data_IF_668057574162
#
_entry.id   IF_668057574162
#
_cell.length_a   1.000
_cell.length_b   1.000
_cell.length_c   1.000
_cell.angle_alpha   90.00
_cell.angle_beta   90.00
_cell.angle_gamma   90.00
#
_symmetry.space_group_name_H-M   'P 1'
#
loop_
_entity.id
_entity.type
_entity.pdbx_description
1 polymer ?
#
# COMPACT_ATOMS: atom_id res chain seq x y z
N UNK A 1 -4.14 16.65 -7.70
CA UNK A 1 -5.22 16.08 -7.26
C UNK A 1 -4.80 14.91 -6.58
N UNK A 2 -5.29 14.53 -5.49
CA UNK A 2 -5.19 13.73 -4.56
C UNK A 2 -6.66 12.76 -4.16
N UNK A 3 -7.05 11.53 -4.62
CA UNK A 3 -8.14 10.88 -4.75
C UNK A 3 -7.99 9.73 -3.71
N UNK A 4 -8.94 9.88 -2.92
CA UNK A 4 -9.64 9.00 -2.43
C UNK A 4 -7.89 7.89 -1.34
N UNK A 5 -7.05 9.18 -0.95
CA UNK A 5 -5.19 8.75 -0.50
C UNK A 5 -4.75 9.74 0.48
N UNK A 6 -4.85 9.54 1.84
CA UNK A 6 -4.16 9.90 2.96
C UNK A 6 -2.38 9.89 2.77
N UNK A 7 -1.52 10.77 2.13
CA UNK A 7 -0.59 9.83 1.71
C UNK A 7 0.49 10.22 2.70
N UNK A 8 0.23 11.28 3.91
CA UNK A 8 0.96 11.32 5.28
C UNK A 8 1.00 9.96 6.08
N UNK A 9 -0.36 9.51 5.86
CA UNK A 9 -0.42 8.10 6.78
C UNK A 9 -0.09 7.04 5.84
N UNK A 10 -0.59 7.08 4.60
CA UNK A 10 -0.31 6.33 3.73
C UNK A 10 1.18 5.54 3.15
N UNK A 11 1.51 6.80 2.75
CA UNK A 11 3.19 7.00 2.12
C UNK A 11 3.76 7.71 2.57
N UNK A 12 3.79 8.13 3.91
CA UNK A 12 4.88 9.38 4.47
C UNK A 12 6.46 10.33 3.52
N UNK A 13 6.82 9.45 2.99
CA UNK A 13 7.72 9.30 1.99
C UNK A 13 7.33 10.30 0.57
N UNK A 14 6.28 9.90 0.21
CA UNK A 14 5.43 10.83 -1.31
C UNK A 14 4.97 11.79 -0.40
N UNK A 15 4.35 11.63 0.48
CA UNK A 15 4.06 13.19 1.12
C UNK A 15 5.38 14.15 1.34
N UNK A 16 6.40 13.66 2.02
CA UNK A 16 7.26 14.57 2.12
C UNK A 16 7.59 15.18 0.54
N UNK A 17 8.14 14.33 -0.47
CA UNK A 17 8.28 14.75 -1.97
C UNK A 17 6.92 15.89 -2.15
N UNK A 18 5.61 15.51 -2.09
CA UNK A 18 4.44 16.64 -2.00
C UNK A 18 4.83 18.12 -1.45
N UNK A 19 5.41 17.67 -0.37
CA UNK A 19 5.35 19.25 0.72
C UNK A 19 6.46 19.66 -0.25
N UNK A 20 7.62 19.10 -0.37
CA UNK A 20 8.75 19.52 -0.68
C UNK A 20 8.70 20.28 -2.27
N UNK A 21 7.60 19.57 -3.10
CA UNK A 21 7.15 20.88 -4.11
C UNK A 21 6.20 21.91 -4.23
N UNK A 22 5.20 21.55 -3.19
CA UNK A 22 4.29 22.39 -2.81
C UNK A 22 5.43 23.74 -2.26
N UNK A 23 5.94 23.34 -1.32
CA UNK A 23 6.91 24.58 -0.79
C UNK A 23 7.94 25.19 -1.63
N UNK A 24 8.42 24.54 -2.68
CA UNK A 24 8.92 25.11 -3.90
C UNK A 24 8.71 25.93 -5.05
N UNK A 25 7.36 25.27 -5.59
CA UNK A 25 6.98 25.79 -6.63
C UNK A 25 5.66 26.30 -6.51
N UNK A 26 4.97 25.90 -5.30
CA UNK A 26 3.58 26.78 -4.94
C UNK A 26 2.54 26.23 -5.76
N UNK A 27 2.50 24.95 -5.34
CA UNK A 27 1.83 24.00 -6.55
C UNK A 27 0.68 23.79 -5.93
N UNK A 28 -0.29 24.11 -6.48
CA UNK A 28 -1.80 23.52 -5.88
C UNK A 28 -2.48 22.46 -5.57
N UNK A 29 -2.88 22.29 -4.63
CA UNK A 29 -3.18 20.68 -4.00
C UNK A 29 -4.75 20.58 -3.74
N UNK A 30 -5.78 19.82 -4.71
CA UNK A 30 -6.97 19.53 -4.31
C UNK A 30 -6.96 17.72 -3.90
N UNK A 31 -7.85 17.82 -2.96
CA UNK A 31 -7.66 16.62 -2.53
C UNK A 31 -9.30 16.02 -2.13
N UNK A 32 -9.99 15.05 -2.83
CA UNK A 32 -11.07 14.19 -2.62
C UNK A 32 -11.10 13.50 -2.15
N UNK A 33 -11.98 13.12 -0.77
CA UNK A 33 -11.35 11.62 0.47
C UNK A 33 -12.07 12.58 1.87
N UNK A 34 -12.16 11.47 2.85
CA UNK A 34 -12.43 11.67 3.80
C UNK A 34 -11.40 12.91 4.31
N UNK A 35 -11.80 13.74 5.31
CA UNK A 35 -11.38 14.84 6.38
C UNK A 35 -9.68 14.27 6.45
N UNK A 36 -8.53 14.54 6.30
CA UNK A 36 -7.33 14.84 6.33
C UNK A 36 -6.73 15.92 6.69
N UNK A 37 -5.92 15.57 7.35
CA UNK A 37 -4.40 16.77 7.85
C UNK A 37 -3.13 16.55 7.12
N UNK A 38 -3.16 17.27 6.02
CA UNK A 38 -2.35 17.69 5.36
C UNK A 38 -1.22 18.59 5.65
N UNK A 39 0.09 18.10 6.21
CA UNK A 39 1.51 18.78 6.48
C UNK A 39 1.59 20.08 5.21
N UNK A 40 0.78 20.39 4.40
CA UNK A 40 0.50 22.08 2.97
C UNK A 40 -0.52 21.88 2.91
N UNK A 41 -0.45 23.09 2.41
CA UNK A 41 -1.76 23.82 2.18
C UNK A 41 -2.55 23.40 0.79
N UNK A 42 -3.63 22.73 0.86
CA UNK A 42 -4.57 21.88 0.06
C UNK A 42 -5.99 22.38 0.43
N UNK A 43 -6.70 22.07 -0.67
CA UNK A 43 -8.31 22.58 -0.86
C UNK A 43 -8.91 21.70 -0.79
N UNK A 44 -9.73 20.99 -0.04
CA UNK A 44 -10.92 20.31 0.29
C UNK A 44 -11.73 20.35 -0.61
N UNK A 45 -11.87 19.51 -1.66
CA UNK A 45 -12.53 19.84 -2.50
C UNK A 45 -14.14 18.94 -2.37
N UNK A 46 -14.15 17.80 -1.84
CA UNK A 46 -15.01 17.27 -1.66
C UNK A 46 -14.94 15.73 -0.93
N UNK A 47 -15.89 14.77 -0.30
CA UNK A 47 -15.79 13.72 0.64
C UNK A 47 -15.94 12.45 -0.35
N UNK A 48 -16.84 12.40 -1.30
CA UNK A 48 -17.65 11.35 -2.71
C UNK A 48 -16.97 10.89 -3.71
N UNK A 49 -17.43 10.10 -4.38
CA UNK A 49 -17.66 10.13 -5.76
C UNK A 49 -18.43 11.57 -6.42
N UNK A 50 -19.47 11.69 -6.34
CA UNK A 50 -19.80 13.20 -6.85
C UNK A 50 -19.04 14.43 -6.68
N UNK A 51 -17.66 15.08 -6.57
CA UNK A 51 -17.19 15.77 -7.01
C UNK A 51 -15.98 15.14 -7.83
N UNK A 52 -15.85 13.86 -7.60
CA UNK A 52 -15.20 13.47 -8.75
C UNK A 52 -15.52 13.22 -10.09
N UNK A 53 -17.31 13.50 -10.28
CA UNK A 53 -17.80 13.64 -11.36
C UNK A 53 -18.01 14.92 -12.05
N UNK A 54 -18.16 15.36 -11.09
CA UNK A 54 -17.90 17.26 -11.43
C UNK A 54 -16.96 17.25 -12.06
N UNK A 55 -15.56 16.99 -11.30
CA UNK A 55 -14.43 17.49 -12.29
C UNK A 55 -14.11 16.72 -13.40
N UNK A 56 -14.67 15.73 -13.89
CA UNK A 56 -14.53 14.52 -14.82
C UNK A 56 -15.27 15.70 -15.79
N UNK A 57 -16.83 16.00 -15.93
CA UNK A 57 -17.84 17.09 -16.60
C UNK A 57 -17.32 18.21 -16.80
N UNK A 58 -16.18 18.90 -15.92
CA UNK A 58 -15.75 20.02 -16.30
C UNK A 58 -16.32 20.91 -15.52
N UNK A 59 -17.28 20.70 -14.71
CA UNK A 59 -18.14 21.30 -13.86
C UNK A 59 -17.21 21.90 -12.46
N UNK A 60 -16.36 21.73 -12.22
CA UNK A 60 -15.94 22.01 -10.67
C UNK A 60 -14.48 23.01 -11.35
N UNK A 61 -14.64 24.14 -10.27
CA UNK A 61 -13.68 24.87 -10.47
C UNK A 61 -11.92 25.08 -10.30
N UNK A 62 -11.94 23.41 -9.75
CA UNK A 62 -10.77 23.18 -9.73
C UNK A 62 -10.00 22.46 -11.05
N UNK A 63 -11.02 22.17 -11.97
CA UNK A 63 -10.73 21.49 -13.37
C UNK A 63 -9.87 22.26 -13.89
N UNK A 64 -10.40 23.76 -13.83
CA UNK A 64 -9.41 24.54 -14.49
C UNK A 64 -7.67 24.78 -14.20
N UNK A 65 -7.89 24.85 -12.79
CA UNK A 65 -6.54 24.59 -11.93
C UNK A 65 -5.76 23.43 -12.81
N UNK A 66 -6.30 22.22 -13.45
CA UNK A 66 -5.36 20.95 -13.38
C UNK A 66 -5.09 21.19 -15.19
N UNK A 67 -6.09 21.72 -15.82
CA UNK A 67 -6.41 21.84 -16.87
C UNK A 67 -5.15 22.84 -17.62
N UNK A 68 -4.70 23.84 -17.24
CA UNK A 68 -4.03 24.92 -17.59
C UNK A 68 -2.49 24.66 -16.47
N UNK A 69 -2.29 23.50 -15.69
CA UNK A 69 -0.66 22.99 -15.32
C UNK A 69 0.02 22.64 -16.57
N UNK A 70 0.81 23.02 -16.22
CA UNK A 70 2.28 22.22 -17.51
C UNK A 70 1.95 20.86 -17.26
N UNK A 71 2.41 20.60 -15.78
CA UNK A 71 2.42 19.15 -14.85
C UNK A 71 2.05 18.77 -13.85
N UNK A 72 0.14 18.63 -14.38
CA UNK A 72 -0.72 18.20 -13.78
C UNK A 72 -0.38 17.18 -13.28
N UNK A 73 -0.52 16.44 -11.93
CA UNK A 73 -0.89 14.85 -11.44
C UNK A 73 -1.86 14.69 -10.95
N UNK A 74 -2.23 13.19 -10.95
CA UNK A 74 -3.42 12.99 -10.11
C UNK A 74 -2.48 11.39 -9.64
N UNK A 75 -2.83 11.94 -8.39
CA UNK A 75 -2.79 10.44 -6.65
C UNK A 75 -3.87 9.89 -6.56
N UNK A 76 -3.99 8.44 -6.65
CA UNK A 76 -5.30 7.76 -6.47
C UNK A 76 -4.62 7.01 -5.33
N UNK A 77 -5.46 6.77 -4.54
CA UNK A 77 -5.17 5.84 -3.22
C UNK A 77 -5.78 4.66 -3.14
N UNK A 78 -4.78 3.85 -3.09
CA UNK A 78 -5.08 2.14 -3.40
C UNK A 78 -6.62 1.33 -2.42
N UNK A 79 -6.81 2.23 -1.57
CA UNK A 79 -7.86 1.91 -0.71
C UNK A 79 -9.35 2.58 -1.63
N UNK A 80 -9.18 2.56 -2.63
CA UNK A 80 -10.37 2.37 -3.68
C UNK A 80 -10.74 0.99 -4.37
N UNK A 81 -9.52 0.52 -4.28
CA UNK A 81 -9.67 -1.25 -4.92
C UNK A 81 -10.50 -1.69 -3.98
N UNK A 82 -10.88 -1.75 -2.83
CA UNK A 82 -11.89 -2.56 -1.97
C UNK A 82 -13.19 -2.18 -2.11
N UNK A 83 -13.73 -1.19 -2.89
CA UNK A 83 -14.58 -0.51 -3.23
C UNK A 83 -15.14 -1.51 -4.79
N UNK A 84 -16.44 -2.09 -4.68
CA UNK A 84 -17.31 -2.80 -5.77
C UNK A 84 -17.15 -1.62 -7.34
N UNK A 85 -17.36 -0.44 -6.99
CA UNK A 85 -17.20 0.50 -7.90
C UNK A 85 -15.93 1.37 -8.56
N UNK A 86 -15.01 1.01 -8.71
CA UNK A 86 -13.30 0.21 -9.05
C UNK A 86 -13.14 0.91 -10.36
N UNK A 87 -14.11 0.44 -11.30
CA UNK A 87 -13.64 0.49 -12.88
C UNK A 87 -14.33 1.84 -13.36
N UNK A 88 -15.55 2.31 -12.35
CA UNK A 88 -16.58 3.47 -12.61
C UNK A 88 -15.39 4.29 -12.13
N UNK A 89 -14.78 4.23 -10.84
CA UNK A 89 -14.14 5.24 -10.55
C UNK A 89 -12.73 5.80 -11.28
N UNK A 90 -12.39 4.90 -11.96
CA UNK A 90 -10.86 4.57 -13.10
C UNK A 90 -11.57 5.34 -14.11
N UNK A 91 -12.34 5.24 -14.35
CA UNK A 91 -12.75 5.60 -16.24
C UNK A 91 -13.08 7.10 -15.62
N UNK A 92 -13.89 7.75 -14.29
CA UNK A 92 -13.75 9.06 -14.26
C UNK A 92 -12.53 9.86 -14.27
N UNK A 93 -11.28 9.17 -13.41
CA UNK A 93 -9.81 9.15 -13.48
C UNK A 93 -9.29 9.78 -15.02
N UNK A 94 -9.51 8.74 -15.60
CA UNK A 94 -9.10 8.80 -17.15
C UNK A 94 -9.72 9.85 -17.89
N UNK A 95 -10.73 9.77 -17.50
CA UNK A 95 -12.06 11.42 -18.51
C UNK A 95 -11.22 12.38 -18.37
N UNK A 96 -11.11 12.44 -16.50
CA UNK A 96 -10.31 13.78 -16.00
C UNK A 96 -8.93 13.87 -16.81
N UNK A 97 -8.21 12.81 -16.84
CA UNK A 97 -6.35 12.93 -17.15
C UNK A 97 -6.75 13.09 -18.79
N UNK A 98 -7.65 12.73 -19.48
CA UNK A 98 -7.60 12.63 -20.90
C UNK A 98 -7.65 14.50 -21.56
N UNK A 99 -9.40 14.64 -20.21
CA UNK A 99 -9.38 16.35 -20.92
C UNK A 99 -8.60 17.31 -20.26
N UNK A 100 -7.92 16.80 -18.82
CA UNK A 100 -6.78 17.69 -18.37
C UNK A 100 -5.07 17.42 -19.40
N UNK A 101 -5.00 16.88 -20.11
CA UNK A 101 -3.77 16.27 -20.92
C UNK A 101 -2.68 15.94 -19.82
N UNK A 102 -2.98 15.14 -18.86
CA UNK A 102 -2.09 14.62 -17.44
C UNK A 102 -1.48 13.55 -18.11
N UNK A 103 -2.06 12.60 -19.37
CA UNK A 103 -0.93 11.85 -20.13
C UNK A 103 -0.46 12.10 -20.88
N UNK A 104 0.62 12.11 -21.71
CA UNK A 104 1.48 12.41 -22.36
C UNK A 104 2.47 12.09 -22.73
N UNK A 105 3.68 12.36 -23.84
CA UNK A 105 4.26 11.91 -23.84
C UNK A 105 5.72 11.80 -23.11
N UNK A 106 5.68 13.40 -22.78
CA UNK A 106 6.85 14.01 -22.04
C UNK A 106 6.70 13.88 -20.63
N UNK A 107 5.07 13.57 -20.47
CA UNK A 107 4.51 13.48 -18.40
C UNK A 107 3.22 12.57 -18.84
N UNK A 108 3.78 11.60 -17.39
CA UNK A 108 2.43 10.93 -17.20
C UNK A 108 2.44 11.35 -15.81
N UNK A 109 1.46 12.09 -15.41
CA UNK A 109 0.81 12.32 -14.36
C UNK A 109 -0.31 11.61 -13.89
N UNK A 110 -0.66 10.16 -14.08
CA UNK A 110 -1.50 9.56 -13.42
C UNK A 110 -0.75 8.52 -12.79
N UNK A 111 -1.27 8.64 -11.24
CA UNK A 111 -0.32 7.56 -10.81
C UNK A 111 -1.03 7.33 -9.68
N UNK A 112 -1.04 5.50 -9.21
CA UNK A 112 -1.41 5.24 -8.33
C UNK A 112 -1.15 4.41 -6.69
N UNK A 113 -1.05 4.97 -6.08
CA UNK A 113 -0.42 4.94 -4.46
C UNK A 113 -1.03 3.83 -3.62
N UNK A 114 -0.02 2.83 -3.64
CA UNK A 114 -0.24 1.06 -3.26
C UNK A 114 0.29 1.69 -1.79
N UNK A 115 -0.77 0.91 -1.17
CA UNK A 115 -0.03 0.54 0.74
C UNK A 115 0.87 -0.32 1.23
N UNK A 116 0.54 -1.37 0.48
CA UNK A 116 1.95 -2.63 0.79
C UNK A 116 2.84 -2.85 0.13
N UNK A 117 4.07 -2.90 0.51
CA UNK A 117 5.32 -3.24 -0.20
C UNK A 117 5.36 -4.61 -1.08
N UNK A 118 4.36 -5.50 -0.73
CA UNK A 118 4.38 -6.75 -1.52
C UNK A 118 3.29 -6.10 -2.77
N UNK A 119 2.27 -5.23 -3.00
CA UNK A 119 1.22 -4.99 -3.31
C UNK A 119 1.78 -4.94 -5.20
N UNK A 120 2.86 -3.93 -5.14
CA UNK A 120 3.31 -3.77 -6.66
C UNK A 120 4.05 -5.16 -7.16
N UNK A 121 5.24 -6.03 -6.48
CA UNK A 121 5.20 -7.14 -6.85
C UNK A 121 4.17 -8.22 -7.45
N UNK A 122 2.97 -8.12 -6.43
CA UNK A 122 2.09 -8.93 -6.48
C UNK A 122 1.44 -8.77 -8.10
N UNK A 123 0.92 -7.43 -8.35
CA UNK A 123 0.59 -7.29 -9.68
C UNK A 123 1.32 -7.46 -10.58
N UNK A 124 2.72 -7.12 -10.88
CA UNK A 124 3.40 -7.50 -11.96
C UNK A 124 3.57 -9.19 -12.08
N UNK A 125 3.52 -10.18 -10.90
CA UNK A 125 3.23 -11.12 -10.97
C UNK A 125 2.09 -11.65 -11.24
N UNK A 126 1.14 -10.92 -11.81
CA UNK A 126 -0.31 -11.19 -11.94
C UNK A 126 -1.14 -11.88 -11.31
N UNK A 127 -1.11 -11.91 -9.49
CA UNK A 127 -1.43 -12.77 -8.13
C UNK A 127 -2.59 -11.53 -8.12
N UNK A 128 -3.47 -11.45 -8.68
CA UNK A 128 -4.93 -11.23 -8.35
C UNK A 128 -6.28 -12.22 -8.84
N UNK A 129 -6.61 -11.88 -7.74
CA UNK A 129 -8.02 -13.01 -7.55
C UNK A 129 -9.07 -12.87 -8.68
N UNK A 130 -9.07 -13.58 -9.23
CA UNK A 130 -10.25 -14.11 -10.27
C UNK A 130 -11.81 -13.77 -9.93
N UNK A 131 -11.91 -13.44 -8.60
CA UNK A 131 -13.47 -13.67 -8.31
C UNK A 131 -13.33 -13.07 -6.64
N UNK A 132 -13.90 -11.71 -6.43
CA UNK A 132 -14.22 -11.27 -5.15
C UNK A 132 -14.48 -12.10 -3.57
N UNK A 133 -15.10 -13.74 -4.13
CA UNK A 133 -16.00 -14.58 -3.03
C UNK A 133 -14.94 -15.64 -3.11
N UNK A 134 -13.92 -15.50 -3.58
CA UNK A 134 -12.77 -16.90 -3.68
C UNK A 134 -12.48 -17.33 -2.02
N UNK A 135 -12.22 -16.45 -0.99
CA UNK A 135 -12.34 -16.98 0.16
C UNK A 135 -13.75 -17.31 0.88
N UNK A 136 -15.19 -16.94 0.37
CA UNK A 136 -16.53 -17.68 0.87
C UNK A 136 -16.52 -19.28 0.68
N UNK A 137 -15.96 -19.85 -0.43
CA UNK A 137 -15.95 -21.21 -0.87
C UNK A 137 -15.00 -22.08 -0.54
N UNK A 138 -13.72 -21.73 0.30
CA UNK A 138 -12.27 -22.11 0.48
C UNK A 138 -12.37 -23.41 1.19
N UNK A 139 -11.86 -24.56 0.87
CA UNK A 139 -11.60 -25.59 1.85
C UNK A 139 -10.33 -25.25 2.34
N UNK A 140 -9.14 -25.06 1.75
CA UNK A 140 -7.97 -24.58 1.91
C UNK A 140 -7.42 -23.22 1.74
N UNK A 141 -7.00 -22.84 2.93
CA UNK A 141 -6.43 -21.33 2.58
C UNK A 141 -5.13 -21.55 3.46
N UNK A 142 -4.31 -20.86 2.58
CA UNK A 142 -3.09 -20.80 2.58
C UNK A 142 -2.63 -18.82 2.94
N UNK A 143 -2.37 -18.68 3.79
CA UNK A 143 -2.26 -17.33 4.15
C UNK A 143 -0.73 -17.17 4.15
N UNK A 144 -0.27 -16.54 3.62
CA UNK A 144 1.75 -16.18 3.37
C UNK A 144 1.47 -15.26 4.01
N UNK A 145 1.92 -14.74 5.29
CA UNK A 145 2.15 -13.54 5.73
C UNK A 145 0.94 -11.95 5.41
N UNK A 146 -0.09 -12.60 5.33
CA UNK A 146 -1.42 -11.83 5.37
C UNK A 146 -2.22 -11.86 6.88
N UNK A 147 -2.04 -11.06 7.33
CA UNK A 147 -2.51 -10.43 9.01
C UNK A 147 -4.31 -9.88 8.82
N UNK A 148 -3.64 -9.28 7.64
CA UNK A 148 -5.10 -8.29 7.29
C UNK A 148 -6.50 -8.52 6.38
N UNK A 149 -5.83 -10.07 6.30
CA UNK A 149 -7.53 -11.00 5.91
C UNK A 149 -8.46 -10.77 6.71
N UNK A 150 -9.84 -10.43 6.09
CA UNK A 150 -11.07 -11.02 6.62
C UNK A 150 -11.09 -12.37 6.72
N UNK A 151 -11.31 -13.22 7.84
CA UNK A 151 -11.60 -14.34 7.51
C UNK A 151 -13.11 -14.75 8.39
N UNK A 152 -13.69 -13.70 8.72
CA UNK A 152 -15.21 -13.76 9.21
C UNK A 152 -16.37 -14.85 8.00
N UNK A 153 -15.85 -14.60 6.32
CA UNK A 153 -16.60 -15.10 5.49
C UNK A 153 -16.07 -16.44 5.32
N UNK A 154 -14.80 -16.81 6.14
CA UNK A 154 -13.99 -18.40 5.63
C UNK A 154 -15.18 -19.21 6.26
N UNK A 155 -15.26 -20.22 5.36
CA UNK A 155 -16.02 -21.75 6.26
C UNK A 155 -15.33 -22.02 7.56
N UNK A 156 -15.74 -22.50 8.07
CA UNK A 156 -15.44 -23.05 10.06
C UNK A 156 -14.84 -24.53 9.46
N UNK A 157 -14.99 -24.92 8.21
CA UNK A 157 -14.46 -26.14 7.89
C UNK A 157 -12.83 -25.80 7.40
N UNK A 158 -12.89 -24.85 6.97
CA UNK A 158 -11.76 -24.81 6.06
C UNK A 158 -10.01 -25.23 6.96
N UNK A 159 -9.34 -25.72 5.91
CA UNK A 159 -8.20 -26.04 6.50
C UNK A 159 -7.31 -24.61 5.78
N UNK A 160 -6.59 -24.17 7.27
CA UNK A 160 -5.85 -22.87 7.12
C UNK A 160 -4.28 -22.96 7.71
N UNK A 161 -3.61 -22.44 6.62
CA UNK A 161 -1.99 -22.53 6.69
C UNK A 161 -1.46 -20.90 6.94
N UNK A 162 -0.99 -20.77 7.81
CA UNK A 162 -0.40 -19.50 8.08
C UNK A 162 1.31 -19.71 7.91
N UNK A 163 1.56 -19.11 6.87
CA UNK A 163 3.15 -18.93 6.55
C UNK A 163 3.64 -17.54 6.87
N UNK A 164 4.33 -17.31 8.29
CA UNK A 164 4.55 -15.56 8.44
C UNK A 164 5.77 -15.79 9.39
N UNK A 165 6.26 -15.05 9.94
CA UNK A 165 6.97 -14.48 10.92
C UNK A 165 6.46 -13.78 12.12
N UNK A 166 5.31 -13.12 12.41
CA UNK A 166 4.46 -12.81 13.41
C UNK A 166 3.25 -13.24 13.47
N UNK A 167 2.71 -13.79 14.37
CA UNK A 167 1.53 -14.29 14.54
C UNK A 167 0.61 -13.14 15.13
N UNK A 168 -0.16 -12.27 14.41
CA UNK A 168 -1.76 -11.27 15.12
C UNK A 168 -3.04 -12.03 15.06
N UNK A 169 -3.46 -11.54 13.92
CA UNK A 169 -4.85 -12.00 14.21
C UNK A 169 -5.46 -13.68 13.49
N UNK A 170 -4.87 -13.48 12.03
CA UNK A 170 -5.36 -14.72 11.51
C UNK A 170 -4.36 -15.82 11.80
N UNK A 171 -3.08 -15.73 12.75
CA UNK A 171 -2.66 -17.23 12.81
C UNK A 171 -3.77 -17.73 13.82
N UNK A 172 -4.61 -17.23 14.82
CA UNK A 172 -5.61 -17.69 15.51
C UNK A 172 -6.23 -18.80 14.87
N UNK A 173 -6.50 -18.61 13.39
CA UNK A 173 -7.70 -19.36 12.53
C UNK A 173 -7.21 -20.22 11.87
N UNK A 174 -5.52 -20.48 12.58
CA UNK A 174 -4.35 -21.65 11.66
C UNK A 174 -5.01 -23.09 12.01
N UNK A 175 -4.75 -23.62 11.32
CA UNK A 175 -4.61 -25.35 11.35
C UNK A 175 -2.88 -25.72 11.69
N UNK A 176 -2.48 -25.07 10.84
CA UNK A 176 -0.50 -24.78 10.78
C UNK A 176 -0.06 -24.00 10.49
N UNK A 177 1.17 -23.69 11.33
CA UNK A 177 1.67 -22.69 10.92
C UNK A 177 3.25 -22.71 10.92
N UNK A 178 4.06 -22.14 9.75
CA UNK A 178 4.63 -22.50 8.91
C UNK A 178 5.46 -21.47 9.50
N UNK A 179 6.84 -20.96 9.54
CA UNK A 179 7.44 -20.04 10.74
C UNK A 179 8.45 -19.50 9.65
N UNK A 180 7.85 -18.52 8.75
CA UNK A 180 8.71 -17.55 7.78
C UNK A 180 9.94 -16.81 8.27
N UNK A 181 10.70 -16.12 7.78
CA UNK A 181 11.38 -15.18 8.09
C UNK A 181 11.26 -13.70 7.69
N UNK A 182 11.63 -13.08 8.49
CA UNK A 182 11.39 -11.63 8.69
C UNK A 182 12.21 -10.89 7.05
N UNK A 183 11.74 -9.71 7.12
CA UNK A 183 12.34 -8.87 6.04
C UNK A 183 14.15 -8.62 5.75
N UNK A 184 14.35 -8.38 7.42
CA UNK A 184 15.70 -8.16 7.67
C UNK A 184 16.56 -9.36 7.75
N UNK A 185 16.10 -10.69 7.48
CA UNK A 185 16.58 -11.71 7.72
C UNK A 185 16.76 -12.69 6.98
N UNK A 186 16.07 -12.37 5.25
CA UNK A 186 15.79 -12.52 3.75
C UNK A 186 16.54 -11.27 2.75
N UNK A 187 17.08 -12.24 1.73
CA UNK A 187 17.03 -11.75 0.77
C UNK A 187 16.31 -11.53 -0.58
N UNK A 188 15.35 -10.71 -0.39
CA UNK A 188 14.42 -10.59 -1.47
C UNK A 188 13.92 -9.41 -1.99
N UNK A 189 13.14 -9.65 -3.54
CA UNK A 189 13.10 -8.50 -4.42
C UNK A 189 11.86 -8.15 -3.93
N UNK A 190 11.75 -6.67 -3.83
CA UNK A 190 10.81 -6.02 -3.18
C UNK A 190 10.20 -4.77 -4.50
N UNK A 191 8.87 -4.24 -5.13
CA UNK A 191 8.84 -3.13 -5.51
C UNK A 191 8.20 -2.17 -5.02
N UNK A 192 8.40 -0.94 -5.17
CA UNK A 192 7.89 0.40 -4.70
C UNK A 192 6.72 0.84 -5.48
N UNK A 193 6.07 1.52 -4.98
CA UNK A 193 4.93 2.35 -5.78
C UNK A 193 5.14 2.79 -7.35
N UNK A 194 6.43 3.35 -7.19
CA UNK A 194 6.92 3.91 -8.49
C UNK A 194 7.09 2.77 -9.55
N UNK A 195 7.47 2.00 -9.22
CA UNK A 195 7.42 0.61 -9.86
C UNK A 195 9.52 0.59 -10.03
N UNK A 196 9.89 1.18 -8.96
CA UNK A 196 11.33 0.19 -8.83
C UNK A 196 11.55 -1.05 -7.97
N UNK A 197 12.40 -1.85 -8.60
CA UNK A 197 12.45 -2.94 -7.66
C UNK A 197 13.82 -2.73 -7.15
N UNK A 198 14.35 -3.57 -5.90
CA UNK A 198 14.72 -3.05 -4.76
C UNK A 198 15.08 -4.79 -4.21
N UNK A 199 16.23 -4.84 -3.52
CA UNK A 199 16.53 -6.00 -3.06
C UNK A 199 16.99 -5.74 -1.46
N UNK A 200 16.52 -6.31 -0.51
CA UNK A 200 16.92 -6.90 0.84
C UNK A 200 18.42 -7.90 0.75
N UNK A 201 19.12 -6.86 2.02
CA UNK A 201 20.39 -7.97 1.92
C UNK A 201 20.02 -8.52 3.49
N UNK A 202 20.28 -9.84 4.09
CA UNK A 202 20.04 -10.26 5.48
C UNK A 202 20.87 -9.55 6.45
N UNK A 203 20.22 -8.86 7.32
CA UNK A 203 21.27 -8.40 8.28
C UNK A 203 21.43 -9.13 9.43
N UNK A 204 20.45 -10.27 9.99
CA UNK A 204 20.17 -10.95 10.87
C UNK A 204 20.54 -12.36 10.74
N UNK A 205 20.48 -13.46 11.32
CA UNK A 205 20.20 -14.83 10.91
C UNK A 205 18.69 -15.21 11.38
N UNK A 206 18.32 -15.48 10.92
CA UNK A 206 16.67 -16.23 11.16
C UNK A 206 16.82 -16.50 12.73
N UNK A 207 15.05 -16.38 13.12
CA UNK A 207 15.08 -16.88 14.42
C UNK A 207 14.74 -18.21 14.46
N UNK A 208 15.03 -19.19 15.31
CA UNK A 208 14.73 -20.29 15.69
C UNK A 208 15.19 -21.38 14.58
N UNK A 209 13.67 -21.97 14.17
CA UNK A 209 13.54 -22.70 12.86
C UNK A 209 12.54 -22.19 11.96
N UNK A 210 12.62 -20.18 11.16
CA UNK A 210 12.02 -19.94 10.30
C UNK A 210 12.85 -20.50 9.23
N UNK A 211 12.15 -20.32 8.39
CA UNK A 211 12.99 -20.11 7.04
C UNK A 211 12.18 -19.44 6.02
N UNK A 212 13.81 -19.32 4.98
CA UNK A 212 12.76 -18.04 3.76
C UNK A 212 11.57 -18.41 3.14
N UNK A 213 10.40 -17.67 3.00
CA UNK A 213 9.22 -17.79 2.10
C UNK A 213 8.81 -19.03 1.34
N UNK A 214 9.59 -18.31 0.11
CA UNK A 214 10.28 -19.64 -1.36
C UNK A 214 9.99 -20.57 -1.04
N UNK A 215 11.32 -20.98 0.17
CA UNK A 215 12.12 -22.29 0.84
C UNK A 215 11.05 -23.35 1.13
N UNK A 216 9.68 -22.62 2.28
CA UNK A 216 8.80 -23.23 2.62
C UNK A 216 8.00 -23.64 1.62
N UNK A 217 7.43 -22.69 0.47
CA UNK A 217 6.70 -23.22 0.00
C UNK A 217 7.08 -24.26 -1.76
N UNK A 218 8.26 -24.06 -1.75
CA UNK A 218 9.24 -25.11 -2.67
C UNK A 218 8.99 -26.45 -1.77
N UNK A 219 10.09 -26.52 -0.47
CA UNK A 219 9.36 -27.54 0.14
C UNK A 219 7.85 -28.21 0.07
N UNK A 220 6.90 -27.47 0.36
CA UNK A 220 5.90 -28.07 0.26
C UNK A 220 4.98 -28.68 -0.72
N UNK A 221 5.58 -28.07 -1.85
CA UNK A 221 4.89 -28.22 -2.93
C UNK A 221 5.74 -29.92 -3.70
N UNK A 222 7.23 -30.31 -2.62
CA UNK A 222 7.52 -31.63 -2.84
C UNK A 222 6.70 -32.78 -2.40
N UNK A 223 6.45 -32.09 -0.99
CA UNK A 223 5.56 -32.89 -0.01
C UNK A 223 4.24 -33.23 -0.72
N UNK A 224 3.32 -32.15 -1.50
CA UNK A 224 2.27 -31.88 -1.87
C UNK A 224 2.45 -32.91 -3.32
N UNK A 225 3.63 -33.39 -3.77
CA UNK A 225 3.33 -34.39 -4.80
C UNK A 225 3.44 -33.68 -6.32
N UNK A 226 3.94 -32.24 -6.30
CA UNK A 226 4.24 -31.47 -7.31
C UNK A 226 5.04 -30.59 -7.19
N UNK A 227 6.83 -30.62 -7.45
CA UNK A 227 7.65 -30.42 -7.16
C UNK A 227 7.73 -29.47 -8.10
N UNK A 228 8.01 -28.09 -7.61
CA UNK A 228 8.03 -26.69 -8.30
C UNK A 228 9.77 -26.77 -8.61
N UNK A 229 9.62 -26.21 -10.41
CA UNK A 229 10.99 -26.79 -11.02
C UNK A 229 12.43 -26.02 -10.42
N UNK A 230 12.68 -25.34 -9.24
CA UNK A 230 13.63 -24.82 -8.85
C UNK A 230 13.92 -24.66 -7.41
N UNK A 231 15.28 -25.01 -7.36
CA UNK A 231 15.99 -25.48 -6.06
C UNK A 231 16.91 -24.20 -5.50
N UNK A 232 17.07 -22.70 -6.30
CA UNK A 232 18.15 -22.02 -5.78
C UNK A 232 17.24 -20.65 -5.76
N UNK A 233 17.50 -19.58 -4.82
CA UNK A 233 17.36 -18.26 -5.50
C UNK A 233 17.33 -17.54 -6.45
N UNK A 234 18.76 -17.60 -7.19
CA UNK A 234 18.67 -17.92 -8.86
C UNK A 234 18.20 -18.47 -9.77
N UNK A 235 17.51 -19.66 -9.21
CA UNK A 235 16.58 -20.17 -10.18
C UNK A 235 14.96 -19.87 -10.37
N UNK A 236 15.02 -18.95 -9.25
CA UNK A 236 13.54 -18.40 -8.45
C UNK A 236 13.79 -17.02 -9.32
N UNK A 237 14.36 -16.54 -9.23
CA UNK A 237 14.53 -14.89 -10.02
C UNK A 237 14.71 -15.50 -11.81
N UNK A 238 15.19 -16.28 -11.58
CA UNK A 238 14.99 -16.87 -13.40
C UNK A 238 13.65 -17.06 -13.70
N UNK A 239 12.62 -18.25 -13.26
CA UNK A 239 11.03 -17.73 -12.89
C UNK A 239 10.56 -16.78 -13.08
N UNK A 240 10.71 -15.49 -12.03
CA UNK A 240 10.26 -14.02 -12.15
C UNK A 240 11.17 -13.40 -13.23
N UNK A 241 11.64 -13.97 -13.73
CA UNK A 241 12.17 -12.86 -15.28
C UNK A 241 11.55 -13.05 -16.69
N UNK A 242 10.66 -14.75 -16.18
CA UNK A 242 9.65 -15.09 -17.61
C UNK A 242 8.74 -14.71 -16.85
N UNK A 243 7.98 -14.15 -16.22
CA UNK A 243 6.91 -13.72 -15.53
C UNK A 243 6.95 -12.16 -15.92
N UNK A 244 7.68 -11.67 -15.03
CA UNK A 244 7.60 -9.92 -14.60
C UNK A 244 9.33 -9.02 -14.77
N UNK A 245 9.80 -9.52 -15.82
CA UNK A 245 11.23 -9.19 -16.10
C UNK A 245 11.71 -7.96 -15.22
N UNK A 246 10.74 -6.95 -15.37
CA UNK A 246 10.84 -5.59 -14.44
C UNK A 246 11.69 -5.95 -12.87
N UNK A 247 11.07 -6.63 -12.37
CA UNK A 247 11.58 -7.23 -11.03
C UNK A 247 12.68 -7.27 -10.28
N UNK A 248 13.61 -7.65 -11.92
CA UNK A 248 15.06 -8.11 -11.97
C UNK A 248 16.04 -6.78 -12.34
N UNK A 249 15.27 -5.58 -12.62
CA UNK A 249 16.30 -4.28 -13.21
C UNK A 249 16.02 -4.04 -11.73
N UNK A 250 16.82 -4.13 -10.75
CA UNK A 250 17.00 -3.47 -9.38
C UNK A 250 17.81 -1.82 -9.52
N UNK A 251 17.37 -1.36 -8.47
CA UNK A 251 17.41 0.24 -8.78
C UNK A 251 16.90 1.20 -9.42
N UNK A 252 16.88 0.44 -10.53
CA UNK A 252 16.15 1.03 -11.94
C UNK A 252 14.36 0.94 -12.21
N UNK A 253 14.00 2.15 -12.37
CA UNK A 253 12.43 2.08 -12.84
C UNK A 253 12.21 1.79 -13.75
N UNK A 254 11.56 1.10 -14.29
CA UNK A 254 10.71 0.62 -15.80
C UNK A 254 9.58 1.05 -16.07
N UNK A 255 9.39 2.51 -16.46
CA UNK A 255 8.14 2.89 -17.31
C UNK A 255 7.18 2.16 -18.02
N UNK A 256 6.15 2.65 -17.91
CA UNK A 256 5.10 1.70 -18.17
C UNK A 256 4.63 2.45 -19.40
N UNK A 257 4.93 1.97 -20.44
CA UNK A 257 5.04 2.31 -22.30
C UNK A 257 3.87 2.57 -22.20
N UNK A 258 2.94 1.60 -22.23
CA UNK A 258 0.89 1.51 -22.28
C UNK A 258 0.21 2.41 -21.91
N UNK A 259 -0.16 3.24 -22.40
CA UNK A 259 -1.38 4.20 -21.71
C UNK A 259 -2.67 3.61 -21.21
N UNK A 260 -3.35 4.41 -20.32
CA UNK A 260 -4.60 4.53 -19.63
C UNK A 260 -5.78 3.90 -21.52
N UNK A 261 -5.38 4.49 -22.58
CA UNK A 261 -6.12 4.68 -23.52
C UNK A 261 -6.48 3.06 -23.80
N UNK A 262 -6.11 1.68 -23.20
CA UNK A 262 -5.86 0.29 -24.04
C UNK A 262 -7.14 -0.36 -22.72
N UNK A 263 -7.50 0.44 -21.69
CA UNK A 263 -8.36 0.02 -20.94
C UNK A 263 -9.34 -0.41 -21.53
N UNK A 264 -10.33 -1.33 -21.76
CA UNK A 264 -11.75 -1.34 -22.03
C UNK A 264 -12.63 -0.22 -21.55
N UNK A 265 -13.79 -0.41 -22.11
CA UNK A 265 -14.57 0.43 -21.86
C UNK A 265 -15.21 -0.33 -20.89
N UNK A 266 -15.57 0.31 -19.65
CA UNK A 266 -16.77 -0.34 -18.45
C UNK A 266 -17.79 -0.17 -18.21
N UNK A 267 -18.99 -0.85 -18.14
CA UNK A 267 -20.43 -0.08 -17.55
C UNK A 267 -21.10 -0.30 -16.21
N UNK A 268 -19.60 0.45 -16.02
CA UNK A 268 -20.14 0.08 -14.14
C UNK A 268 -20.78 1.20 -13.89
N UNK A 269 -21.75 1.71 -13.14
CA UNK A 269 -22.63 2.53 -12.02
C UNK A 269 -21.25 2.59 -11.05
N UNK A 270 -20.98 4.02 -10.96
CA UNK A 270 -20.21 4.76 -9.46
C UNK A 270 -21.57 4.62 -8.23
N UNK A 271 -21.13 4.14 -7.14
CA UNK A 271 -21.82 4.11 -6.44
C UNK A 271 -21.81 5.45 -5.65
N UNK A 272 -22.46 6.36 -5.21
CA UNK A 272 -22.54 7.42 -4.41
C UNK A 272 -21.93 7.10 -2.79
N UNK A 273 -21.77 6.29 -2.40
CA UNK A 273 -21.24 6.25 -0.98
C UNK A 273 -20.23 6.91 -0.63
N UNK A 274 -19.43 7.68 0.39
CA UNK A 274 -18.21 8.43 0.12
C UNK A 274 -17.15 7.66 0.66
N UNK A 275 -15.91 8.93 0.04
CA UNK A 275 -14.45 7.65 0.09
C UNK A 275 -14.19 7.46 1.67
N UNK A 276 -13.87 6.51 2.07
CA UNK A 276 -13.22 5.80 3.23
C UNK A 276 -12.05 5.95 3.83
N UNK A 277 -11.02 5.91 5.11
CA UNK A 277 -9.90 6.07 5.00
C UNK A 277 -9.36 4.36 4.83
N UNK A 278 -8.80 4.60 4.22
CA UNK A 278 -7.55 3.01 4.16
C UNK A 278 -6.65 2.67 4.96
N UNK A 279 -6.16 3.74 5.91
CA UNK A 279 -5.01 3.53 7.08
C UNK A 279 -5.52 4.13 8.21
N UNK A 280 -6.27 3.30 9.06
CA UNK A 280 -6.78 4.17 10.36
C UNK A 280 -5.61 4.44 11.15
N UNK A 281 -4.80 3.98 11.70
CA UNK A 281 -3.80 3.88 12.60
C UNK A 281 -1.95 3.54 11.87
N UNK A 282 -1.51 4.38 11.37
CA UNK A 282 -0.08 4.95 10.84
C UNK A 282 0.90 3.96 11.51
N UNK A 283 1.28 3.87 12.81
CA UNK A 283 1.58 2.86 13.79
C UNK A 283 1.23 1.67 13.89
N UNK A 284 0.02 1.13 13.22
CA UNK A 284 -0.08 -0.02 13.15
C UNK A 284 -0.51 -0.64 11.90
N UNK A 285 0.28 -0.91 10.80
CA UNK A 285 -0.49 -1.06 9.46
C UNK A 285 0.51 -2.92 8.87
N UNK A 286 0.94 -3.07 9.69
CA UNK A 286 0.88 -4.66 9.42
C UNK A 286 1.56 -5.20 10.77
N UNK A 287 1.96 -7.04 11.11
CA UNK A 287 2.24 -7.69 11.51
C UNK A 287 3.55 -7.34 12.82
N UNK A 288 4.62 -6.32 12.10
CA UNK A 288 5.77 -6.02 12.69
C UNK A 288 5.38 -4.98 13.99
N UNK A 289 4.91 -3.68 12.87
CA UNK A 289 4.33 -2.72 13.46
C UNK A 289 3.39 -3.26 14.64
N UNK A 290 2.26 -3.77 14.55
CA UNK A 290 1.22 -4.51 15.11
C UNK A 290 2.13 -5.10 16.68
N UNK A 291 3.43 -5.89 16.25
CA UNK A 291 3.88 -6.47 17.61
C UNK A 291 4.76 -5.72 17.93
N UNK A 292 5.42 -4.65 17.35
CA UNK A 292 6.27 -3.69 18.21
C UNK A 292 5.69 -2.63 19.67
N UNK A 293 6.28 -2.86 20.72
CA UNK A 293 6.63 -2.67 21.95
C UNK A 293 5.85 -0.92 21.50
N UNK A 294 6.93 -0.83 20.77
CA UNK A 294 6.93 1.20 20.63
C UNK A 294 6.10 2.10 19.96
N UNK A 295 5.65 1.21 18.81
CA UNK A 295 4.47 1.23 18.02
C UNK A 295 3.02 1.52 18.84
N UNK A 296 2.76 0.24 19.24
CA UNK A 296 1.95 0.23 20.48
C UNK A 296 1.75 1.93 21.69
N UNK A 297 3.12 2.48 22.02
CA UNK A 297 3.04 2.96 23.00
C UNK A 297 2.50 4.62 21.89
N UNK A 298 3.49 4.55 20.54
CA UNK A 298 3.42 5.90 19.81
C UNK A 298 1.49 6.17 19.67
N UNK A 299 0.88 4.94 19.22
CA UNK A 299 -0.43 4.64 19.05
C UNK A 299 -1.14 5.66 19.98
N UNK A 300 -1.15 4.65 21.51
CA UNK A 300 -1.83 5.40 22.66
C UNK A 300 -1.45 6.86 23.05
N UNK A 301 -0.30 7.24 22.90
CA UNK A 301 0.06 8.46 23.07
C UNK A 301 -0.55 9.56 21.68
N UNK A 302 -0.64 9.29 21.09
CA UNK A 302 -1.24 9.83 19.93
C UNK A 302 -2.80 9.85 20.18
N UNK A 303 -3.38 9.26 20.75
CA UNK A 303 -4.84 8.72 21.43
C UNK A 303 -5.26 10.17 22.22
N UNK A 304 -4.20 9.74 23.35
CA UNK A 304 -4.16 10.61 24.79
C UNK A 304 -4.31 11.93 24.13
N UNK A 305 -3.55 12.61 22.99
CA UNK A 305 -3.56 14.10 22.67
C UNK A 305 -5.30 14.44 21.84
N UNK A 306 -5.39 13.45 21.27
CA UNK A 306 -6.58 13.65 20.80
C UNK A 306 -8.09 13.60 21.43
N UNK A 307 -8.07 12.53 22.52
CA UNK A 307 -9.04 13.10 23.61
C UNK A 307 -8.91 14.15 24.85
N UNK A 308 -7.93 14.43 24.74
CA UNK A 308 -7.35 15.87 25.95
C UNK A 308 -7.50 16.96 25.20
N UNK A 309 -8.03 17.14 23.77
CA UNK A 309 -8.72 18.50 23.32
C UNK A 309 -7.37 19.79 23.48
N UNK A 310 -6.05 19.40 22.53
CA UNK A 310 -5.33 20.53 21.98
C UNK A 310 -4.33 21.31 22.62
N UNK A 311 -4.16 20.67 24.45
CA UNK A 311 -3.24 21.44 25.00
C UNK A 311 -2.38 21.13 25.68
N UNK A 312 -1.62 19.94 25.37
CA UNK A 312 -0.39 19.48 25.74
C UNK A 312 0.33 19.66 24.65
N UNK A 313 0.50 19.98 23.94
CA UNK A 313 1.88 20.30 22.84
C UNK A 313 2.85 20.24 22.84
N UNK A 314 3.11 21.36 24.27
CA UNK A 314 4.62 21.66 24.75
C UNK A 314 5.41 20.95 26.21
N UNK A 315 4.27 20.42 26.32
CA UNK A 315 4.72 19.18 27.77
C UNK A 315 5.26 18.21 27.63
N UNK A 316 5.01 17.62 26.56
CA UNK A 316 5.45 16.27 25.67
C UNK A 316 6.78 16.29 25.38
N UNK A 317 6.93 17.64 24.26
CA UNK A 317 8.24 17.41 23.63
C UNK A 317 9.14 17.56 24.20
N UNK A 318 9.13 18.43 25.32
CA UNK A 318 10.36 18.46 26.61
C UNK A 318 10.62 16.87 27.14
N UNK A 319 9.48 16.09 27.49
CA UNK A 319 9.69 14.71 27.81
C UNK A 319 10.39 13.73 26.80
N UNK A 320 10.09 13.97 26.05
CA UNK A 320 10.71 13.39 24.50
C UNK A 320 12.07 13.66 24.49
N UNK A 321 12.11 15.12 24.83
CA UNK A 321 14.02 15.27 24.54
C UNK A 321 15.29 14.85 26.02
N UNK A 322 13.91 14.96 26.92
CA UNK A 322 14.95 14.36 28.11
C UNK A 322 15.00 13.27 28.31
N UNK A 323 14.00 12.61 28.26
CA UNK A 323 14.09 10.70 27.95
C UNK A 323 15.09 10.03 26.48
N UNK A 324 15.37 11.09 25.53
CA UNK A 324 16.40 10.11 24.33
C UNK A 324 17.66 11.01 25.39
N UNK A 325 17.73 11.70 25.80
CA UNK A 325 18.78 12.54 26.13
C UNK A 325 19.70 12.18 27.61
N UNK A 326 18.63 10.91 28.21
CA UNK A 326 18.57 10.54 29.73
C UNK A 326 19.11 8.86 28.97
N UNK A 327 18.69 8.19 28.68
CA UNK A 327 18.64 7.10 28.03
C UNK A 327 20.08 6.81 27.31
N UNK A 328 20.91 8.02 26.62
CA UNK A 328 22.43 7.60 25.91
C UNK A 328 23.34 7.88 27.05
N UNK A 329 23.37 8.65 28.41
CA UNK A 329 24.30 8.53 29.52
C UNK A 329 24.10 7.55 30.48
N UNK A 330 23.67 6.53 30.50
CA UNK A 330 23.81 5.04 30.75
C UNK A 330 24.35 4.01 30.39
N UNK A 331 25.17 4.35 29.43
CA UNK A 331 25.92 3.28 28.82
C UNK A 331 27.53 4.00 28.36
N UNK A 332 27.83 3.98 29.44
CA UNK A 332 29.80 4.41 29.49
C UNK A 332 30.36 3.70 31.05
#
# INVERSE_FOLDING_TARGET
MILNCQPRVEAAMVNARIRKTVRATQAKVGYIGPPADLNYDHQHLGTGPETLIEIAEGRHPFFSALSNAKNPAIIVGAGIFDRKDTDAIFSAVETIAKHGNIIRPDWNGLNVLLLNAAQAASLDLGLVPESDNCIESAKFLYLMGADDTNLEKLPEDAFVVYQGHHGDRCVYRANVIFPASAFTEKEGTYANTEGCAQITIPAVPTVGDARDDWKIIRALSEVSGIPLPYDSLSAVRSRIRTVAPNLLNVDEREPATFSASLKPDVSQKMSMDPFGTAVENFYMTDSITRASKIMAQCSALLKKLFCNGGVLLQSVLSEFHYNLCSGMRNEE
#
